data_IF_439612122735
#
_entry.id   IF_439612122735
#
_cell.length_a   1.000
_cell.length_b   1.000
_cell.length_c   1.000
_cell.angle_alpha   90.00
_cell.angle_beta   90.00
_cell.angle_gamma   90.00
#
_symmetry.space_group_name_H-M   'P 1'
#
loop_
_entity.id
_entity.type
_entity.pdbx_description
1 polymer ?
#
# COMPACT_ATOMS: atom_id res chain seq x y z
N UNK A 1 45.01 -0.61 0.64
CA UNK A 1 44.53 -1.30 1.66
C UNK A 1 43.40 -0.57 2.05
N UNK A 2 42.43 -0.23 1.52
CA UNK A 2 41.05 0.81 2.09
C UNK A 2 40.46 0.14 3.18
N UNK A 3 40.14 0.36 4.54
CA UNK A 3 39.12 -0.01 5.48
C UNK A 3 38.01 0.67 5.09
N UNK A 4 36.88 0.01 5.08
CA UNK A 4 35.35 0.34 4.80
C UNK A 4 35.00 0.45 6.21
N UNK A 5 34.78 1.81 6.29
CA UNK A 5 34.25 2.50 7.47
C UNK A 5 32.61 2.55 7.65
N UNK A 6 32.39 1.07 8.28
CA UNK A 6 30.70 0.74 8.43
C UNK A 6 30.00 1.75 8.71
N UNK A 7 29.26 2.51 8.18
CA UNK A 7 27.97 3.54 8.51
C UNK A 7 26.79 2.85 9.54
N UNK A 8 27.34 3.71 10.54
CA UNK A 8 26.27 2.90 11.96
C UNK A 8 24.93 3.35 12.17
N UNK A 9 24.34 3.73 11.29
CA UNK A 9 22.75 3.81 10.93
C UNK A 9 21.95 3.02 9.99
N UNK A 10 22.50 1.30 10.00
CA UNK A 10 21.80 0.58 8.90
C UNK A 10 20.82 0.16 9.90
N UNK A 11 19.22 -0.59 9.19
CA UNK A 11 18.43 -1.58 10.07
C UNK A 11 19.11 -2.66 10.51
N UNK A 12 20.15 -2.79 9.68
CA UNK A 12 21.10 -4.30 9.97
C UNK A 12 21.74 -4.35 10.89
N UNK A 13 22.12 -3.52 11.80
CA UNK A 13 22.41 -3.44 13.14
C UNK A 13 21.51 -3.25 14.46
N UNK A 14 20.10 -2.50 14.29
CA UNK A 14 19.12 -2.86 14.90
C UNK A 14 18.72 -3.92 14.95
N UNK A 15 18.48 -4.60 13.65
CA UNK A 15 18.49 -6.35 13.85
C UNK A 15 19.58 -7.19 14.90
N UNK A 16 20.94 -7.03 13.99
CA UNK A 16 21.94 -7.25 14.86
C UNK A 16 22.02 -7.26 16.41
N UNK A 17 21.51 -6.27 17.19
CA UNK A 17 21.63 -5.81 18.16
C UNK A 17 20.01 -6.28 19.07
N UNK A 18 19.12 -6.62 18.66
CA UNK A 18 18.07 -7.57 18.88
C UNK A 18 18.17 -8.95 18.76
N UNK A 19 18.84 -9.31 18.23
CA UNK A 19 19.05 -10.67 18.10
C UNK A 19 20.03 -11.37 19.23
N UNK A 20 21.08 -10.36 19.79
CA UNK A 20 22.22 -10.57 20.57
C UNK A 20 21.38 -10.15 21.80
N UNK A 21 20.79 -9.30 22.33
CA UNK A 21 19.69 -9.30 23.28
C UNK A 21 18.66 -10.93 23.89
N UNK A 22 18.59 -10.69 22.71
CA UNK A 22 17.90 -11.83 22.57
C UNK A 22 18.79 -13.50 23.07
N UNK A 23 19.53 -13.67 22.22
CA UNK A 23 20.15 -14.89 22.93
C UNK A 23 21.19 -14.35 24.50
N UNK A 24 21.34 -12.98 24.85
CA UNK A 24 21.72 -13.12 26.16
C UNK A 24 20.28 -13.45 27.34
N UNK A 25 19.34 -13.10 27.10
CA UNK A 25 18.17 -13.49 27.74
C UNK A 25 17.80 -14.51 27.75
N UNK A 26 17.74 -15.21 26.40
CA UNK A 26 17.28 -16.75 26.37
C UNK A 26 18.87 -17.87 27.50
N UNK A 27 20.23 -17.04 27.29
CA UNK A 27 20.87 -18.23 27.89
C UNK A 27 20.72 -17.24 30.02
N UNK A 28 20.14 -16.07 30.61
CA UNK A 28 19.68 -16.09 32.10
C UNK A 28 18.20 -16.78 31.62
N UNK A 29 17.18 -17.15 30.83
CA UNK A 29 16.08 -17.18 31.12
C UNK A 29 16.26 -18.93 31.09
N UNK A 30 16.83 -19.39 30.70
CA UNK A 30 17.39 -20.99 30.63
C UNK A 30 18.08 -21.49 31.69
N UNK A 31 19.08 -20.74 31.86
CA UNK A 31 20.18 -20.99 33.09
C UNK A 31 18.99 -20.99 34.62
N UNK A 32 18.25 -19.77 34.59
CA UNK A 32 17.55 -20.03 35.81
C UNK A 32 16.62 -20.90 35.98
N UNK A 33 15.95 -21.15 34.89
CA UNK A 33 15.02 -22.59 34.52
C UNK A 33 15.84 -23.95 35.17
N UNK A 34 16.59 -24.46 34.91
CA UNK A 34 17.38 -25.33 35.24
C UNK A 34 18.16 -25.39 36.51
N UNK A 35 19.02 -24.21 36.83
CA UNK A 35 19.27 -24.15 37.91
C UNK A 35 18.37 -23.94 39.10
N UNK A 36 16.63 -23.64 39.34
CA UNK A 36 15.39 -23.62 39.82
C UNK A 36 15.08 -24.82 39.74
N UNK A 37 15.26 -26.07 39.02
CA UNK A 37 14.66 -27.04 38.95
C UNK A 37 14.60 -27.30 40.64
N UNK A 38 13.32 -27.58 41.12
CA UNK A 38 13.12 -28.00 42.52
C UNK A 38 13.62 -29.71 41.97
N UNK A 39 13.81 -30.39 43.16
CA UNK A 39 14.49 -32.07 43.20
C UNK A 39 13.11 -32.50 43.50
N UNK A 40 12.48 -32.64 42.26
CA UNK A 40 11.07 -33.27 42.40
C UNK A 40 11.31 -34.67 43.19
N UNK A 41 10.11 -34.79 44.37
CA UNK A 41 10.24 -36.00 45.28
C UNK A 41 9.53 -36.77 43.76
N UNK A 42 9.53 -38.20 44.07
CA UNK A 42 9.21 -39.26 43.34
C UNK A 42 7.48 -39.24 43.83
N UNK A 43 6.56 -38.39 43.52
CA UNK A 43 5.11 -38.55 43.66
C UNK A 43 5.04 -39.65 42.84
N UNK A 44 4.65 -41.02 43.02
CA UNK A 44 3.65 -41.69 41.86
C UNK A 44 2.41 -41.00 42.34
N UNK A 45 2.33 -40.26 41.28
CA UNK A 45 1.36 -39.77 40.58
C UNK A 45 1.16 -40.65 39.21
N UNK A 46 0.41 -41.34 39.17
CA UNK A 46 0.01 -42.51 37.90
C UNK A 46 0.60 -41.13 36.64
N UNK A 47 1.58 -41.51 36.05
CA UNK A 47 2.39 -40.72 35.00
C UNK A 47 1.43 -40.16 33.98
N UNK A 48 0.88 -41.65 33.59
CA UNK A 48 0.04 -41.34 32.52
C UNK A 48 -0.87 -40.42 32.41
N UNK A 49 -1.51 -40.10 33.54
CA UNK A 49 -2.71 -38.72 33.48
C UNK A 49 -1.94 -37.54 33.33
N UNK A 50 -0.82 -37.22 33.87
CA UNK A 50 -0.16 -36.11 34.01
C UNK A 50 0.49 -35.27 32.66
N UNK A 51 0.56 -36.30 31.85
CA UNK A 51 1.21 -36.41 30.61
C UNK A 51 0.28 -36.34 29.56
N UNK A 52 -0.98 -36.90 29.65
CA UNK A 52 -2.39 -36.29 29.33
C UNK A 52 -2.68 -34.78 29.16
N UNK A 53 -2.37 -34.84 30.38
CA UNK A 53 -2.69 -33.47 31.03
C UNK A 53 -1.90 -32.42 30.23
N UNK A 54 -0.71 -32.03 30.48
CA UNK A 54 0.16 -31.79 29.58
C UNK A 54 0.15 -31.48 28.02
N UNK A 55 -0.15 -32.74 27.30
CA UNK A 55 -0.43 -32.64 26.55
C UNK A 55 -1.45 -31.49 25.81
N UNK A 56 -2.90 -32.04 26.21
CA UNK A 56 -4.40 -31.37 26.68
C UNK A 56 -3.76 -30.19 26.52
N UNK A 57 -3.04 -29.69 27.60
CA UNK A 57 -2.64 -28.13 27.97
C UNK A 57 -1.75 -27.25 26.25
N UNK A 58 -1.00 -28.02 26.26
CA UNK A 58 -0.08 -27.75 24.97
C UNK A 58 -1.01 -27.61 23.64
N UNK A 59 -1.58 -28.59 23.66
CA UNK A 59 -2.90 -28.73 22.08
C UNK A 59 -3.67 -27.07 22.57
N UNK A 60 -4.06 -26.86 23.63
CA UNK A 60 -4.81 -25.98 23.62
C UNK A 60 -4.31 -24.29 23.29
N UNK A 61 -3.16 -24.61 24.15
CA UNK A 61 -2.12 -23.13 23.91
C UNK A 61 -1.98 -23.34 22.11
N UNK A 62 -1.38 -24.48 21.40
CA UNK A 62 -1.25 -24.41 20.23
C UNK A 62 -2.79 -23.79 19.25
N UNK A 63 -3.59 -24.37 19.46
CA UNK A 63 -4.93 -23.68 19.10
C UNK A 63 -5.82 -22.86 19.29
N UNK A 64 -5.21 -21.73 20.67
CA UNK A 64 -5.43 -20.78 20.96
C UNK A 64 -4.85 -19.85 19.73
N UNK A 65 -3.55 -20.00 19.88
CA UNK A 65 -2.58 -19.05 18.56
C UNK A 65 -3.15 -19.58 17.05
N UNK A 66 -3.30 -20.20 16.76
CA UNK A 66 -3.94 -20.40 15.61
C UNK A 66 -5.49 -19.59 15.19
N UNK A 67 -6.43 -19.80 16.40
CA UNK A 67 -7.71 -18.85 16.26
C UNK A 67 -7.42 -17.78 16.27
N UNK A 68 -5.97 -17.00 17.32
CA UNK A 68 -5.78 -16.17 17.00
C UNK A 68 -4.92 -15.39 16.05
N UNK A 69 -4.13 -15.85 15.24
CA UNK A 69 -3.51 -15.35 14.49
C UNK A 69 -4.42 -15.52 13.01
N UNK A 70 -5.18 -16.66 12.67
CA UNK A 70 -6.72 -16.23 11.90
C UNK A 70 -7.31 -15.22 12.40
N UNK A 71 -7.56 -15.25 13.16
CA UNK A 71 -8.54 -13.54 13.61
C UNK A 71 -7.63 -12.56 13.48
N UNK A 72 -6.39 -12.31 13.36
CA UNK A 72 -5.73 -11.47 13.21
C UNK A 72 -5.50 -11.25 11.71
N UNK A 73 -5.40 -12.05 10.85
CA UNK A 73 -5.26 -12.09 9.60
C UNK A 73 -6.49 -12.03 9.09
N UNK A 74 -7.63 -11.75 9.36
CA UNK A 74 -9.37 -11.82 8.94
C UNK A 74 -9.77 -10.05 8.85
N UNK A 75 -8.83 -9.53 10.47
CA UNK A 75 -9.20 -8.25 10.63
C UNK A 75 -7.79 -7.22 9.45
N UNK A 76 -6.77 -8.26 9.34
CA UNK A 76 -6.01 -6.94 8.24
C UNK A 76 -6.71 -7.46 6.88
N UNK A 77 -7.32 -8.17 6.17
CA UNK A 77 -7.64 -8.65 5.43
C UNK A 77 -9.31 -7.69 5.24
N UNK A 78 -10.08 -7.77 6.24
CA UNK A 78 -11.51 -7.13 6.10
C UNK A 78 -11.26 -5.50 5.34
N UNK A 79 -10.76 -5.19 5.48
CA UNK A 79 -10.64 -3.43 4.73
C UNK A 79 -10.77 -3.82 2.96
N UNK A 80 -9.93 -4.54 2.76
CA UNK A 80 -9.39 -5.23 1.52
C UNK A 80 -11.23 -5.88 0.98
N UNK A 81 -11.38 -6.86 1.82
CA UNK A 81 -12.89 -7.80 1.30
C UNK A 81 -14.11 -6.66 1.02
N UNK A 82 -14.32 -5.79 1.80
CA UNK A 82 -15.30 -5.11 2.04
C UNK A 82 -15.38 -3.88 1.03
N UNK A 83 -14.64 -3.79 -0.02
CA UNK A 83 -14.07 -3.12 -1.21
C UNK A 83 -14.64 -4.22 -2.83
N UNK A 84 -14.66 -5.40 -2.65
CA UNK A 84 -14.99 -6.34 -3.01
C UNK A 84 -16.17 -6.73 -3.00
N UNK A 85 -16.94 -6.65 -2.00
CA UNK A 85 -18.27 -7.26 -1.90
C UNK A 85 -19.14 -6.26 -1.96
N UNK A 86 -18.65 -4.51 -2.57
CA UNK A 86 -19.54 -3.88 -2.89
C UNK A 86 -20.45 -4.07 -4.58
N UNK A 87 -21.81 -4.93 -4.27
CA UNK A 87 -22.51 -5.05 -5.41
C UNK A 87 -22.16 -3.79 -6.93
N UNK A 88 -21.16 -4.14 -7.45
CA UNK A 88 -21.25 -3.24 -8.59
C UNK A 88 -22.31 -3.61 -9.30
N UNK A 89 -23.57 -2.03 -9.26
CA UNK A 89 -24.94 -2.50 -9.85
C UNK A 89 -25.05 -2.69 -11.46
N UNK A 90 -25.76 -3.54 -11.41
CA UNK A 90 -25.67 -4.30 -12.81
C UNK A 90 -27.05 -3.96 -13.64
N UNK A 91 -26.44 -3.11 -14.54
CA UNK A 91 -27.80 -3.12 -15.84
C UNK A 91 -27.17 -3.09 -16.95
N UNK A 92 -27.80 -3.37 -18.19
CA UNK A 92 -27.67 -4.20 -18.66
C UNK A 92 -26.81 -4.66 -19.93
N UNK A 93 -26.36 -5.38 -20.59
CA UNK A 93 -25.95 -6.24 -21.98
C UNK A 93 -26.52 -4.96 -23.03
N UNK A 94 -25.13 -4.59 -24.08
CA UNK A 94 -25.42 -4.70 -25.21
C UNK A 94 -23.90 -4.81 -25.73
N UNK A 95 -23.35 -6.36 -26.37
CA UNK A 95 -22.66 -6.46 -26.85
C UNK A 95 -21.38 -5.69 -27.38
N UNK A 96 -19.95 -5.48 -26.69
CA UNK A 96 -18.86 -5.38 -27.52
C UNK A 96 -17.29 -5.66 -26.46
N UNK A 97 -16.77 -6.60 -27.05
CA UNK A 97 -15.69 -7.53 -26.14
C UNK A 97 -14.99 -6.34 -26.38
N UNK A 98 -14.37 -4.91 -25.93
CA UNK A 98 -13.44 -4.13 -26.04
C UNK A 98 -12.94 -3.18 -24.51
N UNK A 99 -12.11 -3.00 -23.50
CA UNK A 99 -11.15 -2.62 -22.94
C UNK A 99 -12.13 -2.11 -21.55
N UNK A 100 -11.78 -2.66 -20.37
CA UNK A 100 -12.21 -2.19 -19.25
C UNK A 100 -12.82 -1.07 -19.21
N UNK A 101 -13.96 -1.02 -18.61
CA UNK A 101 -14.51 0.40 -18.49
C UNK A 101 -13.53 1.58 -17.71
N UNK A 102 -12.81 1.95 -18.42
CA UNK A 102 -11.97 3.21 -18.18
C UNK A 102 -13.17 4.07 -18.29
N UNK A 103 -13.20 5.21 -17.43
CA UNK A 103 -13.95 6.24 -17.44
C UNK A 103 -13.84 6.94 -18.42
N UNK A 104 -14.37 7.24 -19.49
CA UNK A 104 -14.17 8.53 -20.23
C UNK A 104 -13.48 10.18 -19.62
N UNK A 105 -12.95 10.49 -19.98
CA UNK A 105 -12.22 11.26 -19.89
C UNK A 105 -13.29 12.81 -19.44
N UNK A 106 -14.22 12.79 -19.95
CA UNK A 106 -15.25 13.43 -19.71
C UNK A 106 -16.02 13.69 -18.53
N UNK A 107 -15.73 12.12 -18.24
CA UNK A 107 -16.34 11.70 -16.51
C UNK A 107 -15.36 11.96 -15.39
N UNK A 108 -14.23 12.37 -15.81
CA UNK A 108 -12.97 11.77 -15.01
C UNK A 108 -12.89 13.66 -14.69
N UNK A 109 -13.25 14.52 -15.58
CA UNK A 109 -13.48 15.95 -15.63
C UNK A 109 -14.82 16.43 -14.61
N UNK A 110 -15.83 15.95 -14.92
CA UNK A 110 -17.18 15.90 -13.92
C UNK A 110 -16.67 15.40 -12.40
N UNK A 111 -16.33 14.29 -12.46
CA UNK A 111 -16.52 13.72 -11.25
C UNK A 111 -14.92 14.68 -10.13
N UNK A 112 -14.23 15.57 -11.08
CA UNK A 112 -13.20 16.27 -10.42
C UNK A 112 -13.86 17.58 -9.99
N UNK A 113 -14.58 17.85 -10.83
CA UNK A 113 -15.77 19.18 -10.24
C UNK A 113 -16.69 18.93 -9.02
N UNK A 114 -17.23 17.45 -9.33
CA UNK A 114 -17.94 17.34 -8.00
C UNK A 114 -17.12 16.78 -6.61
N UNK A 115 -15.60 16.10 -6.66
CA UNK A 115 -15.25 16.40 -5.27
C UNK A 115 -14.36 17.73 -4.95
N UNK A 116 -14.25 18.54 -5.90
CA UNK A 116 -14.44 20.16 -5.96
C UNK A 116 -15.26 20.68 -4.60
N UNK A 117 -16.44 20.59 -5.13
CA UNK A 117 -17.67 21.13 -4.48
C UNK A 117 -17.95 20.31 -3.06
N UNK A 118 -16.96 19.45 -2.74
CA UNK A 118 -17.03 18.67 -1.22
C UNK A 118 -15.87 19.53 -0.94
N UNK A 119 -15.11 20.21 -1.50
CA UNK A 119 -13.46 20.70 -0.92
C UNK A 119 -12.50 19.48 -0.83
N UNK A 120 -13.33 18.30 -1.65
CA UNK A 120 -12.19 17.18 -1.10
C UNK A 120 -11.23 17.45 -2.44
N UNK A 121 -10.43 18.39 -2.19
CA UNK A 121 -9.54 18.92 -3.49
C UNK A 121 -8.30 17.22 -4.07
N UNK A 122 -7.80 16.81 -2.35
CA UNK A 122 -6.95 15.51 -3.24
C UNK A 122 -7.80 14.18 -4.08
N UNK A 123 -8.80 14.56 -4.32
CA UNK A 123 -9.63 13.82 -5.21
C UNK A 123 -9.99 14.50 -6.61
N UNK A 124 -10.45 15.13 -6.50
CA UNK A 124 -10.32 16.32 -7.71
C UNK A 124 -8.97 16.12 -8.37
N UNK A 125 -7.81 16.20 -7.89
CA UNK A 125 -6.83 16.21 -8.39
C UNK A 125 -6.50 15.24 -8.92
N UNK A 126 -6.80 14.17 -8.18
CA UNK A 126 -6.57 12.48 -8.68
C UNK A 126 -7.45 12.37 -10.15
N UNK A 127 -9.07 13.05 -10.37
CA UNK A 127 -9.71 12.60 -11.05
C UNK A 127 -9.07 13.27 -12.43
N UNK A 128 -8.04 14.60 -12.04
CA UNK A 128 -7.61 14.93 -13.16
C UNK A 128 -6.37 14.51 -14.16
N UNK A 129 -5.51 13.71 -13.01
CA UNK A 129 -4.58 13.11 -13.13
C UNK A 129 -4.85 11.75 -14.36
N UNK A 130 -5.99 11.21 -13.69
CA UNK A 130 -6.49 10.59 -14.81
C UNK A 130 -7.42 10.81 -15.96
N UNK A 131 -7.64 11.76 -15.95
CA UNK A 131 -8.01 12.45 -17.25
C UNK A 131 -6.81 12.38 -18.24
N UNK A 132 -6.07 12.90 -17.42
CA UNK A 132 -4.94 13.07 -18.44
C UNK A 132 -3.91 12.02 -18.89
N UNK A 133 -3.71 10.46 -17.79
CA UNK A 133 -3.16 9.70 -18.41
C UNK A 133 -4.14 9.02 -19.49
N UNK A 134 -5.68 9.27 -19.45
CA UNK A 134 -6.37 8.67 -20.33
C UNK A 134 -6.25 9.44 -21.75
N UNK A 135 -6.46 10.52 -22.13
CA UNK A 135 -5.79 11.32 -22.70
C UNK A 135 -4.74 11.43 -23.62
N UNK A 136 -3.20 10.68 -22.79
CA UNK A 136 -2.21 9.93 -23.40
C UNK A 136 -2.80 8.76 -24.09
N UNK A 137 -3.47 8.41 -24.06
CA UNK A 137 -3.64 6.88 -24.19
C UNK A 137 -4.72 6.88 -25.90
N UNK A 138 -5.64 7.73 -25.15
CA UNK A 138 -6.75 7.72 -26.38
C UNK A 138 -5.83 8.52 -27.84
N UNK A 139 -5.04 9.03 -27.74
CA UNK A 139 -3.98 9.76 -28.41
C UNK A 139 -2.91 8.86 -28.99
N UNK A 140 -2.99 7.43 -28.81
CA UNK A 140 -1.81 6.83 -28.75
C UNK A 140 -0.29 7.28 -28.69
N UNK A 141 -0.20 8.06 -27.75
CA UNK A 141 1.05 8.73 -27.35
C UNK A 141 2.03 8.01 -26.71
N UNK A 142 1.25 7.38 -25.36
CA UNK A 142 1.63 6.27 -24.48
C UNK A 142 0.66 5.75 -24.16
N UNK A 143 1.16 4.47 -23.95
CA UNK A 143 0.03 3.04 -23.33
C UNK A 143 0.06 2.93 -21.76
N UNK A 144 -0.96 2.78 -21.47
CA UNK A 144 -1.45 3.08 -19.92
C UNK A 144 -0.89 1.55 -19.44
N UNK A 145 0.11 1.12 -18.31
CA UNK A 145 0.65 0.36 -18.01
C UNK A 145 0.60 0.33 -16.37
N UNK A 146 0.00 -0.30 -16.07
CA UNK A 146 -0.85 -0.09 -14.36
C UNK A 146 0.51 -0.62 -13.69
N UNK A 147 2.21 -0.76 -13.98
CA UNK A 147 2.93 -0.98 -13.48
C UNK A 147 4.40 0.26 -13.89
N UNK A 148 3.20 1.11 -14.36
CA UNK A 148 4.28 2.67 -14.68
C UNK A 148 3.91 3.56 -13.67
N UNK A 149 5.05 3.97 -13.07
CA UNK A 149 5.23 5.47 -12.25
C UNK A 149 5.06 6.60 -13.16
N UNK A 150 4.81 8.24 -12.21
CA UNK A 150 4.36 9.25 -12.77
C UNK A 150 5.58 9.16 -13.12
N UNK A 151 6.91 9.36 -12.61
CA UNK A 151 8.41 9.55 -13.50
C UNK A 151 8.34 8.75 -14.46
N UNK A 152 7.89 7.63 -14.48
CA UNK A 152 8.53 7.14 -16.29
C UNK A 152 7.60 7.52 -17.34
N UNK A 153 6.16 7.74 -16.68
CA UNK A 153 5.27 8.98 -17.71
C UNK A 153 6.44 10.01 -17.98
N UNK A 154 6.50 10.83 -17.01
CA UNK A 154 7.55 12.20 -17.50
C UNK A 154 8.41 11.61 -18.21
N UNK A 155 9.35 10.79 -17.91
CA UNK A 155 10.46 10.80 -18.70
C UNK A 155 9.79 10.46 -20.43
N UNK A 156 9.09 9.88 -20.51
CA UNK A 156 8.24 9.44 -22.05
C UNK A 156 7.89 11.10 -22.28
N UNK A 157 6.73 11.88 -21.94
CA UNK A 157 6.60 12.88 -22.28
C UNK A 157 7.45 14.43 -22.68
N UNK A 158 8.67 14.28 -22.01
CA UNK A 158 9.89 15.01 -22.17
C UNK A 158 10.33 14.15 -23.76
N UNK A 159 10.34 13.23 -24.02
CA UNK A 159 10.78 12.62 -25.45
C UNK A 159 9.71 13.17 -26.53
N UNK A 160 8.80 13.48 -26.00
CA UNK A 160 7.56 13.58 -27.10
C UNK A 160 7.56 14.77 -28.12
N UNK A 161 7.97 15.40 -29.40
CA UNK A 161 7.99 16.66 -29.79
C UNK A 161 6.89 17.60 -29.48
N UNK A 162 6.43 18.85 -29.69
CA UNK A 162 5.61 19.34 -29.75
C UNK A 162 4.21 19.12 -28.17
N UNK A 163 5.09 18.60 -26.99
CA UNK A 163 4.09 18.02 -25.80
C UNK A 163 4.21 19.71 -24.55
N UNK A 164 3.34 19.87 -24.15
CA UNK A 164 3.88 21.15 -23.13
C UNK A 164 4.40 20.34 -22.22
N UNK A 165 5.49 19.80 -22.15
CA UNK A 165 5.81 19.18 -20.93
C UNK A 165 5.58 19.43 -19.16
N UNK A 166 5.67 21.13 -18.94
CA UNK A 166 5.40 21.82 -17.91
C UNK A 166 3.76 21.20 -17.33
N UNK A 167 2.90 21.42 -18.55
CA UNK A 167 1.64 20.85 -17.92
C UNK A 167 1.55 19.61 -17.47
N UNK A 168 1.65 18.77 -17.85
CA UNK A 168 2.06 17.42 -17.69
C UNK A 168 2.74 17.19 -16.62
N UNK A 169 3.74 17.87 -16.11
CA UNK A 169 4.84 17.44 -15.13
C UNK A 169 4.01 18.18 -13.96
N UNK A 170 3.34 19.56 -13.70
CA UNK A 170 2.73 19.83 -12.74
C UNK A 170 1.79 18.48 -12.34
N UNK A 171 0.85 18.37 -13.34
CA UNK A 171 -0.05 17.17 -12.52
C UNK A 171 0.65 15.65 -12.25
N UNK A 172 1.72 15.86 -12.62
CA UNK A 172 2.50 14.15 -12.67
C UNK A 172 2.98 14.51 -10.94
N UNK A 173 3.53 15.62 -11.27
CA UNK A 173 4.63 15.65 -9.76
C UNK A 173 3.29 16.25 -8.52
N UNK A 174 2.72 17.16 -8.46
CA UNK A 174 1.48 17.27 -7.65
C UNK A 174 0.78 16.00 -7.12
N UNK A 175 0.39 15.06 -8.24
CA UNK A 175 0.12 14.06 -7.43
C UNK A 175 0.77 13.30 -6.69
N UNK A 176 1.97 12.59 -7.46
CA UNK A 176 3.12 12.10 -6.89
C UNK A 176 3.34 12.82 -5.30
N UNK A 177 3.42 13.87 -5.34
CA UNK A 177 3.51 14.97 -3.92
C UNK A 177 2.64 14.43 -2.88
N UNK A 178 1.14 14.62 -3.54
CA UNK A 178 0.15 14.11 -2.96
C UNK A 178 0.11 12.85 -2.13
N UNK A 179 0.33 11.71 -3.02
CA UNK A 179 0.21 10.13 -2.50
C UNK A 179 1.09 10.20 -1.59
N UNK A 180 2.18 10.76 -1.58
CA UNK A 180 3.54 10.08 -0.81
C UNK A 180 3.90 11.10 0.75
N UNK A 181 3.20 12.22 0.53
CA UNK A 181 3.12 13.17 1.79
C UNK A 181 2.01 13.54 2.19
N UNK A 182 1.97 13.88 3.44
CA UNK A 182 0.83 14.32 4.38
C UNK A 182 0.23 15.90 3.77
N UNK A 183 1.03 16.58 2.99
CA UNK A 183 0.83 17.67 2.25
C UNK A 183 -0.99 17.91 2.47
N UNK A 184 -1.97 18.87 2.57
CA UNK A 184 -2.92 19.67 2.32
C UNK A 184 -3.17 19.36 0.82
N UNK A 185 -3.83 19.23 0.44
CA UNK A 185 -4.81 19.75 -1.21
C UNK A 185 -5.54 20.94 -1.03
N UNK A 186 -5.16 22.01 -1.55
CA UNK A 186 -5.74 23.25 -1.19
C UNK A 186 -6.84 23.81 -2.84
N UNK A 187 -7.80 24.62 -2.67
CA UNK A 187 -8.68 25.33 -3.67
C UNK A 187 -7.33 25.61 -4.99
N UNK A 188 -6.16 26.49 -4.32
CA UNK A 188 -5.47 26.97 -5.61
C UNK A 188 -4.67 25.98 -6.11
N UNK A 189 -4.26 24.81 -5.27
CA UNK A 189 -3.52 23.79 -6.08
C UNK A 189 -4.46 22.87 -7.10
N UNK A 190 -5.63 23.11 -7.14
CA UNK A 190 -6.87 22.00 -7.22
C UNK A 190 -7.03 22.81 -9.13
N UNK A 191 -6.80 24.01 -8.73
CA UNK A 191 -7.05 25.43 -9.88
C UNK A 191 -6.05 25.47 -10.94
N UNK A 192 -4.56 25.31 -10.70
CA UNK A 192 -3.38 25.51 -11.03
C UNK A 192 -3.38 24.04 -11.65
N UNK A 193 -4.09 23.14 -11.10
CA UNK A 193 -4.21 21.46 -12.01
C UNK A 193 -5.26 21.36 -12.92
N UNK A 194 -6.27 22.18 -13.16
CA UNK A 194 -7.43 22.02 -13.71
C UNK A 194 -6.97 23.43 -14.82
N UNK A 195 -5.91 24.23 -15.01
CA UNK A 195 -5.60 25.07 -15.84
C UNK A 195 -4.51 24.66 -16.67
N UNK A 196 -3.67 23.85 -16.11
CA UNK A 196 -2.29 22.88 -16.84
C UNK A 196 -3.37 21.65 -17.47
N UNK A 197 -4.48 21.10 -17.41
CA UNK A 197 -5.24 19.95 -17.76
C UNK A 197 -5.45 20.56 -18.86
N UNK A 198 -6.57 21.79 -19.10
CA UNK A 198 -7.33 22.90 -19.82
C UNK A 198 -6.01 22.93 -21.39
N UNK A 199 -4.69 23.41 -20.94
CA UNK A 199 -3.84 23.54 -21.71
C UNK A 199 -3.28 22.28 -22.39
N UNK A 200 -3.62 21.13 -21.70
CA UNK A 200 -3.03 20.00 -22.21
C UNK A 200 -4.13 19.74 -23.41
N UNK A 201 -5.20 19.48 -22.95
CA UNK A 201 -6.20 19.37 -23.60
C UNK A 201 -6.85 20.59 -24.99
N UNK A 202 -6.30 21.79 -24.87
CA UNK A 202 -6.25 22.57 -25.70
C UNK A 202 -5.47 22.41 -27.23
N UNK A 203 -4.22 22.46 -26.55
CA UNK A 203 -3.03 22.40 -27.43
C UNK A 203 -2.54 20.98 -28.12
N UNK A 204 -3.30 20.32 -27.78
CA UNK A 204 -3.64 18.62 -28.35
C UNK A 204 -4.69 18.37 -29.65
N UNK A 205 -5.45 19.62 -29.88
CA UNK A 205 -6.33 19.62 -30.69
C UNK A 205 -6.19 20.33 -32.19
#
# INVERSE_FOLDING_TARGET
MLATVFKQDSIRWKIALLLQRLQEWWEVFSSQLLDNAPDVPQLNLDAEWIEQLIKILLWSIIAAILIWLTWQFWLLIRPYWIKWQKPRRQLPNLLDAKTEATLSINEWIAQSQYYQKQRNYRQAIFCLYQAMIQELSDRNMISILSSRTDREYLALIKNLPLVDSDSYELLLTTHEKLCFTKQAASQSLWEQCQQAYQLISTRAK
#
